data_IF_722782651120
#
_entry.id   IF_722782651120
#
_cell.length_a   1.000
_cell.length_b   1.000
_cell.length_c   1.000
_cell.angle_alpha   90.00
_cell.angle_beta   90.00
_cell.angle_gamma   90.00
#
_symmetry.space_group_name_H-M   'P 1'
#
loop_
_entity.id
_entity.type
_entity.pdbx_description
1 polymer ?
#
# COMPACT_ATOMS: atom_id res chain seq x y z
N UNK A 1 -43.06 -24.01 11.16
CA UNK A 1 -42.42 -23.60 10.22
C UNK A 1 -42.71 -22.89 9.34
N UNK A 2 -42.23 -21.34 9.04
CA UNK A 2 -42.61 -19.86 8.46
C UNK A 2 -42.97 -20.24 6.64
N UNK A 3 -44.17 -20.59 6.16
CA UNK A 3 -44.22 -20.82 5.04
C UNK A 3 -43.47 -19.64 4.03
N UNK A 4 -42.27 -20.12 3.65
CA UNK A 4 -41.66 -19.44 2.25
C UNK A 4 -42.77 -19.39 1.02
N UNK A 5 -43.52 -18.40 0.90
CA UNK A 5 -44.10 -18.23 -0.15
C UNK A 5 -43.29 -18.08 -1.76
N UNK A 6 -43.90 -19.02 -2.68
CA UNK A 6 -42.92 -19.08 -3.85
C UNK A 6 -42.93 -17.53 -4.61
N UNK A 7 -42.12 -16.85 -4.64
CA UNK A 7 -42.36 -15.55 -5.69
C UNK A 7 -42.67 -16.19 -7.34
N UNK A 8 -43.98 -15.55 -8.04
CA UNK A 8 -44.14 -15.44 -9.39
C UNK A 8 -42.74 -15.29 -10.19
N UNK A 9 -42.54 -16.30 -11.53
CA UNK A 9 -41.71 -16.13 -12.04
C UNK A 9 -41.73 -14.62 -12.50
N UNK A 10 -40.34 -13.75 -12.44
CA UNK A 10 -40.10 -12.45 -13.00
C UNK A 10 -40.57 -11.38 -11.81
N UNK A 11 -41.13 -11.90 -10.17
CA UNK A 11 -41.30 -11.04 -9.27
C UNK A 11 -40.01 -10.68 -9.06
N UNK A 12 -39.34 -8.97 -8.53
CA UNK A 12 -38.88 -8.36 -8.19
C UNK A 12 -39.61 -8.15 -6.88
N UNK A 13 -38.99 -7.73 -5.31
CA UNK A 13 -39.40 -7.36 -4.26
C UNK A 13 -39.89 -5.53 -4.74
N UNK A 14 -40.57 -4.97 -4.60
CA UNK A 14 -40.68 -3.19 -4.48
C UNK A 14 -39.45 -2.99 -3.66
N UNK A 15 -38.63 -2.25 -4.00
CA UNK A 15 -37.16 -1.68 -3.57
C UNK A 15 -35.86 -2.20 -4.20
N UNK A 16 -35.89 -3.95 -4.49
CA UNK A 16 -34.84 -4.64 -5.10
C UNK A 16 -34.03 -3.33 -6.12
N UNK A 17 -34.43 -2.90 -7.15
CA UNK A 17 -34.12 -1.60 -7.58
C UNK A 17 -33.50 -0.22 -6.79
N UNK A 18 -33.64 -0.36 -5.58
CA UNK A 18 -32.37 0.80 -4.78
C UNK A 18 -31.74 -0.18 -4.00
N UNK A 19 -31.88 -1.36 -4.08
CA UNK A 19 -30.16 -2.07 -3.71
C UNK A 19 -29.27 -1.58 -4.41
N UNK A 20 -28.31 -0.53 -4.33
CA UNK A 20 -27.54 0.43 -4.92
C UNK A 20 -26.33 -0.77 -5.29
N UNK A 21 -25.80 -1.62 -6.04
CA UNK A 21 -25.26 -2.08 -6.68
C UNK A 21 -23.63 -1.58 -7.36
N UNK A 22 -23.72 -0.17 -7.45
CA UNK A 22 -23.23 0.82 -8.15
C UNK A 22 -22.25 1.39 -7.05
N UNK A 23 -22.34 1.19 -5.43
CA UNK A 23 -21.79 1.92 -4.52
C UNK A 23 -20.56 1.57 -4.35
N UNK A 24 -20.77 0.37 -4.32
CA UNK A 24 -19.61 -0.56 -4.03
C UNK A 24 -18.52 -0.39 -5.00
N UNK A 25 -18.83 -0.07 -6.01
CA UNK A 25 -17.46 0.05 -7.19
C UNK A 25 -16.92 1.22 -7.31
N UNK A 26 -17.76 2.27 -6.85
CA UNK A 26 -17.16 3.11 -6.59
C UNK A 26 -16.12 3.81 -5.54
N UNK A 27 -16.76 3.29 -4.20
CA UNK A 27 -15.86 3.00 -2.95
C UNK A 27 -14.57 2.09 -3.29
N UNK A 28 -14.93 0.92 -4.06
CA UNK A 28 -13.77 0.25 -4.36
C UNK A 28 -12.69 0.62 -5.32
N UNK A 29 -12.64 1.67 -6.48
CA UNK A 29 -11.72 2.31 -7.04
C UNK A 29 -11.11 3.34 -6.42
N UNK A 30 -12.17 4.18 -5.80
CA UNK A 30 -11.45 5.58 -4.58
C UNK A 30 -10.44 4.81 -3.77
N UNK A 31 -11.10 4.32 -2.82
CA UNK A 31 -10.20 3.22 -1.93
C UNK A 31 -8.59 2.77 -2.31
N UNK A 32 -8.83 2.12 -4.47
CA UNK A 32 -8.03 2.21 -4.58
C UNK A 32 -7.03 3.10 -5.24
N UNK A 33 -7.29 3.97 -5.29
CA UNK A 33 -6.72 5.09 -5.94
C UNK A 33 -5.76 5.91 -5.09
N UNK A 34 -6.23 5.89 -3.59
CA UNK A 34 -5.96 6.20 -2.65
C UNK A 34 -4.82 5.45 -1.75
N UNK A 35 -4.98 4.44 -1.85
CA UNK A 35 -4.18 3.26 -1.83
C UNK A 35 -2.82 3.50 -2.44
N UNK A 36 -2.58 3.37 -3.62
CA UNK A 36 -2.20 3.60 -4.64
C UNK A 36 -1.31 4.78 -4.83
N UNK A 37 -2.01 6.36 -4.35
CA UNK A 37 -1.08 7.09 -4.34
C UNK A 37 -0.59 7.28 -3.00
N UNK A 38 -1.38 6.72 -1.85
CA UNK A 38 -0.54 6.84 -0.30
C UNK A 38 0.84 5.96 -0.10
N UNK A 39 0.53 4.99 -0.55
CA UNK A 39 1.73 3.86 -0.84
C UNK A 39 3.65 4.31 -1.21
N UNK A 40 3.24 5.07 -2.16
CA UNK A 40 4.37 5.04 -2.93
C UNK A 40 5.09 6.57 -2.02
N UNK A 41 3.75 7.40 -1.26
CA UNK A 41 4.64 8.52 -0.38
C UNK A 41 5.16 7.78 1.03
N UNK A 42 4.38 7.14 1.07
CA UNK A 42 4.80 6.38 2.69
C UNK A 42 6.25 5.88 2.62
N UNK A 43 6.32 5.13 0.92
CA UNK A 43 7.69 3.99 1.00
C UNK A 43 8.75 5.42 1.19
N UNK A 44 8.36 6.40 0.10
CA UNK A 44 9.55 7.86 -0.01
C UNK A 44 10.11 8.60 1.40
N UNK A 45 9.26 8.73 2.50
CA UNK A 45 9.63 8.49 3.73
C UNK A 45 10.11 7.87 4.36
N UNK A 46 9.40 6.46 4.25
CA UNK A 46 10.63 5.33 5.16
C UNK A 46 12.11 5.43 4.57
N UNK A 47 11.93 5.54 2.87
CA UNK A 47 13.43 5.00 2.22
C UNK A 47 14.46 6.29 2.76
N UNK A 48 13.99 7.54 2.93
CA UNK A 48 14.70 8.71 3.41
C UNK A 48 14.85 9.12 4.60
N UNK A 49 13.99 8.56 5.54
CA UNK A 49 13.94 8.46 7.06
C UNK A 49 14.59 7.55 7.63
N UNK A 50 15.15 6.23 7.01
CA UNK A 50 16.25 5.00 7.07
C UNK A 50 17.45 5.48 6.47
N UNK A 51 17.68 6.04 5.43
CA UNK A 51 19.26 6.67 5.02
C UNK A 51 19.75 7.80 5.76
N UNK A 52 18.74 8.74 6.37
CA UNK A 52 19.68 9.66 7.37
C UNK A 52 19.45 9.20 8.51
N UNK A 53 18.29 7.84 9.08
CA UNK A 53 18.80 7.16 9.96
C UNK A 53 20.23 6.51 10.41
N UNK A 54 20.56 6.06 9.09
CA UNK A 54 21.34 5.28 8.77
C UNK A 54 22.84 6.44 9.02
N UNK A 55 23.15 7.32 8.30
CA UNK A 55 23.95 8.83 8.58
C UNK A 55 24.34 8.56 10.17
N UNK A 56 23.25 9.39 10.89
CA UNK A 56 23.69 9.44 12.53
C UNK A 56 24.24 7.98 13.05
N UNK A 57 23.22 7.31 12.55
CA UNK A 57 23.82 5.91 14.08
C UNK A 57 25.27 5.39 13.24
N UNK A 58 25.13 4.91 11.73
CA UNK A 58 26.98 4.42 11.60
C UNK A 58 27.85 5.80 11.39
N UNK A 59 27.49 6.78 11.12
CA UNK A 59 28.61 7.86 10.81
C UNK A 59 28.78 8.74 12.13
N UNK A 60 28.08 9.18 12.92
CA UNK A 60 27.73 9.98 14.41
C UNK A 60 27.23 11.41 13.95
N UNK A 61 27.15 11.99 12.71
CA UNK A 61 25.75 12.85 12.35
C UNK A 61 25.09 13.08 12.89
N UNK A 62 25.01 14.09 13.89
CA UNK A 62 23.37 14.43 14.61
C UNK A 62 22.39 15.22 14.39
N UNK A 63 23.05 15.98 13.01
CA UNK A 63 22.42 17.58 12.75
C UNK A 63 20.68 17.21 12.62
N UNK A 64 20.03 15.74 11.71
CA UNK A 64 19.49 15.02 11.21
C UNK A 64 18.39 14.44 12.00
N UNK A 65 18.77 14.18 12.95
CA UNK A 65 18.38 13.06 14.02
C UNK A 65 16.69 13.02 14.45
N UNK A 66 15.95 14.14 14.24
CA UNK A 66 15.05 14.40 14.85
C UNK A 66 14.06 14.51 13.45
N UNK A 67 14.58 14.91 12.49
CA UNK A 67 13.86 14.43 11.07
C UNK A 67 13.85 13.06 10.48
N UNK A 68 14.75 12.11 10.39
CA UNK A 68 14.67 11.27 10.39
C UNK A 68 14.04 10.36 10.85
N UNK A 69 13.76 10.65 12.50
CA UNK A 69 12.37 9.88 13.35
C UNK A 69 11.46 10.47 13.10
N UNK A 70 11.05 11.60 12.34
CA UNK A 70 9.61 11.95 12.29
C UNK A 70 9.04 11.34 10.75
N UNK A 71 10.29 11.62 9.88
CA UNK A 71 10.24 10.60 8.60
C UNK A 71 9.73 9.39 8.86
N UNK A 72 10.03 8.35 9.54
CA UNK A 72 9.90 6.98 9.68
C UNK A 72 8.31 7.20 10.40
N UNK A 73 8.12 7.76 11.46
CA UNK A 73 7.03 7.74 12.21
C UNK A 73 5.87 8.37 11.05
N UNK A 74 6.02 9.41 9.90
CA UNK A 74 5.26 9.92 9.24
C UNK A 74 4.71 8.48 8.39
N UNK A 75 5.96 7.58 7.33
CA UNK A 75 5.87 6.70 6.86
C UNK A 75 5.15 5.59 7.10
N UNK A 76 5.13 5.11 8.71
CA UNK A 76 4.54 3.97 9.64
C UNK A 76 2.44 4.37 9.54
N UNK A 77 3.16 5.70 9.73
CA UNK A 77 1.40 6.25 9.93
C UNK A 77 0.48 6.04 8.62
N UNK A 78 1.28 6.40 7.30
CA UNK A 78 0.51 6.41 5.93
C UNK A 78 0.39 4.97 5.78
N UNK A 79 1.30 3.98 5.97
CA UNK A 79 1.38 2.47 6.10
C UNK A 79 0.25 2.09 6.45
N UNK A 80 -0.28 2.57 7.82
CA UNK A 80 -1.52 2.36 8.75
C UNK A 80 -2.76 3.00 8.20
N UNK A 81 -2.83 3.87 7.63
CA UNK A 81 -4.02 4.44 6.93
C UNK A 81 -4.29 3.39 5.87
N UNK A 82 -3.41 2.70 4.73
CA UNK A 82 -3.25 2.27 4.06
C UNK A 82 -3.83 0.85 4.63
N UNK A 83 -3.65 0.29 5.25
CA UNK A 83 -3.98 -0.88 5.94
C UNK A 83 -5.45 -0.77 6.60
N UNK A 84 -5.68 0.09 7.50
CA UNK A 84 -6.72 0.51 7.76
C UNK A 84 -7.61 0.67 6.67
N UNK A 85 -7.87 1.02 5.43
CA UNK A 85 -8.63 1.28 4.00
C UNK A 85 -9.06 0.16 3.65
N UNK A 86 -8.18 -1.24 4.04
CA UNK A 86 -8.72 -2.49 3.51
C UNK A 86 -10.26 -2.88 4.37
N UNK A 87 -10.06 -2.10 5.82
CA UNK A 87 -11.71 -2.09 6.38
C UNK A 87 -12.91 -1.34 5.19
N UNK A 88 -12.71 -0.79 3.86
CA UNK A 88 -13.30 -0.29 3.55
C UNK A 88 -12.92 -0.52 1.74
N UNK A 89 -12.07 -0.64 1.61
CA UNK A 89 -11.97 -1.51 0.06
C UNK A 89 -10.48 -2.28 0.27
N UNK A 90 -11.50 -3.67 0.50
CA UNK A 90 -9.80 -4.68 0.61
C UNK A 90 -9.28 -4.98 -0.70
N UNK A 91 -9.95 -4.47 -1.90
CA UNK A 91 -8.93 -5.18 -2.85
C UNK A 91 -7.67 -3.71 -3.58
N UNK A 92 -7.82 -2.69 -3.03
CA UNK A 92 -7.37 -1.21 -3.18
C UNK A 92 -5.95 -1.89 -2.12
N UNK A 93 -6.58 -2.03 -1.58
CA UNK A 93 -5.43 -2.13 -0.31
C UNK A 93 -4.37 -3.61 -0.92
N UNK A 94 -4.90 -4.39 -1.40
CA UNK A 94 -4.35 -5.33 -2.04
C UNK A 94 -3.19 -4.58 -2.74
N UNK A 95 -4.36 -4.19 -4.05
CA UNK A 95 -3.30 -3.75 -5.29
C UNK A 95 -2.13 -2.65 -4.82
N UNK A 96 -2.46 -1.89 -3.80
CA UNK A 96 -1.57 -1.02 -3.47
C UNK A 96 -0.04 -1.85 -3.26
N UNK A 97 -0.25 -2.55 -1.56
CA UNK A 97 0.94 -3.66 -1.67
C UNK A 97 1.65 -4.11 -2.76
N UNK A 98 0.50 -5.06 -3.52
CA UNK A 98 1.15 -5.97 -4.82
C UNK A 98 2.11 -4.98 -5.62
N UNK A 99 1.47 -3.71 -5.94
CA UNK A 99 2.12 -2.82 -7.12
C UNK A 99 3.41 -1.91 -6.42
N UNK A 100 3.56 -1.38 -5.63
CA UNK A 100 4.79 -0.90 -4.57
C UNK A 100 5.86 -1.83 -3.67
N UNK A 101 4.92 -2.87 -3.08
CA UNK A 101 5.90 -3.71 -2.17
C UNK A 101 6.41 -5.11 -2.73
N UNK A 102 5.27 -5.70 -2.88
CA UNK A 102 5.82 -7.12 -3.78
C UNK A 102 6.63 -7.24 -5.01
N UNK A 103 6.31 -6.46 -5.79
CA UNK A 103 6.37 -6.78 -7.51
C UNK A 103 7.71 -5.68 -7.42
N UNK A 104 8.54 -4.81 -6.71
CA UNK A 104 9.80 -4.25 -6.83
C UNK A 104 10.15 -5.24 -5.92
N UNK A 105 10.00 -5.74 -4.88
CA UNK A 105 10.64 -6.68 -4.06
C UNK A 105 11.09 -8.31 -5.26
N UNK A 106 10.11 -8.74 -5.58
CA UNK A 106 10.83 -9.46 -6.06
C UNK A 106 11.53 -9.26 -7.58
N UNK A 107 11.65 -8.50 -8.11
CA UNK A 107 12.32 -7.53 -9.62
C UNK A 107 13.17 -7.59 -8.85
N UNK A 108 13.87 -7.38 -7.99
CA UNK A 108 14.95 -6.88 -6.98
C UNK A 108 15.48 -7.68 -6.68
N UNK A 109 14.58 -9.25 -5.99
CA UNK A 109 15.17 -10.33 -5.99
C UNK A 109 16.15 -11.09 -7.17
N UNK A 110 15.11 -11.27 -8.70
CA UNK A 110 15.56 -11.89 -9.61
C UNK A 110 16.39 -10.92 -10.29
N UNK A 111 16.79 -9.29 -10.62
CA UNK A 111 17.35 -8.68 -11.09
C UNK A 111 17.93 -7.75 -10.93
N UNK A 112 18.82 -8.23 -9.61
CA UNK A 112 19.65 -7.44 -8.39
C UNK A 112 19.92 -6.10 -9.14
N UNK A 113 20.77 -6.22 -10.35
CA UNK A 113 21.48 -5.43 -11.18
C UNK A 113 20.86 -4.31 -11.70
N UNK A 114 19.99 -4.87 -12.58
CA UNK A 114 19.04 -3.99 -12.94
C UNK A 114 18.30 -2.94 -12.31
N UNK A 115 17.98 -2.94 -11.30
CA UNK A 115 16.79 -2.20 -10.28
C UNK A 115 17.60 -1.16 -9.51
N UNK A 116 18.81 -1.01 -9.90
CA UNK A 116 19.13 0.08 -9.67
C UNK A 116 18.79 1.57 -10.88
N UNK A 117 18.99 1.08 -12.16
CA UNK A 117 18.78 1.46 -13.28
C UNK A 117 17.28 2.28 -13.26
N UNK A 118 16.54 0.85 -13.00
CA UNK A 118 15.00 1.12 -13.35
C UNK A 118 14.32 1.97 -12.23
N UNK A 119 15.03 2.47 -11.27
CA UNK A 119 14.85 3.34 -10.35
C UNK A 119 15.18 4.83 -10.28
N UNK A 120 16.76 4.60 -10.91
CA UNK A 120 17.60 5.72 -11.84
C UNK A 120 16.48 6.50 -12.65
N UNK A 121 15.60 5.75 -13.66
CA UNK A 121 14.84 6.54 -14.71
C UNK A 121 13.54 6.69 -14.19
N UNK A 122 13.15 6.87 -13.07
CA UNK A 122 12.10 7.29 -12.92
C UNK A 122 12.11 8.89 -12.31
N UNK A 123 11.07 9.88 -13.72
CA UNK A 123 11.23 11.05 -13.65
C UNK A 123 10.69 11.84 -12.00
N UNK A 124 11.29 13.21 -12.01
CA UNK A 124 10.56 13.83 -10.83
C UNK A 124 11.12 13.57 -9.46
N UNK A 125 12.41 12.62 -9.34
CA UNK A 125 12.86 12.39 -8.32
C UNK A 125 14.68 13.20 -8.24
N UNK A 126 15.04 13.19 -7.04
CA UNK A 126 16.34 14.16 -6.92
C UNK A 126 17.04 12.33 -6.84
N UNK A 127 18.62 12.90 -7.15
CA UNK A 127 19.48 11.64 -7.04
C UNK A 127 19.68 11.16 -4.99
N UNK A 128 19.46 11.97 -4.43
CA UNK A 128 19.32 11.38 -3.34
C UNK A 128 18.59 10.44 -2.77
N UNK A 129 17.15 10.43 -3.98
CA UNK A 129 16.06 10.02 -2.96
C UNK A 129 15.98 8.42 -4.02
N UNK A 130 16.68 8.45 -5.29
CA UNK A 130 16.70 6.86 -5.76
C UNK A 130 17.99 6.45 -5.43
N UNK A 131 18.92 6.84 -4.46
CA UNK A 131 19.69 6.44 -3.62
C UNK A 131 19.26 5.29 -2.59
N UNK A 132 18.28 6.47 -1.52
CA UNK A 132 17.62 5.89 -0.67
C UNK A 132 16.43 4.98 -0.85
N UNK A 133 16.07 5.23 -2.00
CA UNK A 133 14.75 4.11 -2.45
C UNK A 133 15.98 2.74 -2.54
N UNK A 134 16.52 2.84 -3.51
CA UNK A 134 17.60 1.90 -3.65
C UNK A 134 17.95 0.51 -2.16
N UNK A 135 18.61 1.68 -1.32
CA UNK A 135 19.12 1.30 -0.07
C UNK A 135 17.66 0.71 0.75
N UNK A 136 16.43 1.38 0.41
CA UNK A 136 15.51 0.60 1.02
C UNK A 136 15.02 -0.81 0.55
N UNK A 137 14.96 -0.91 -0.74
CA UNK A 137 14.59 -1.89 -1.67
C UNK A 137 15.78 -3.16 -1.67
N UNK A 138 17.12 -2.90 -1.08
CA UNK A 138 18.09 -4.10 -0.50
C UNK A 138 17.87 -4.18 0.44
N UNK A 139 17.12 -3.88 1.72
CA UNK A 139 16.90 -4.58 3.19
C UNK A 139 15.80 -5.16 3.02
N UNK A 140 15.19 -5.61 1.75
CA UNK A 140 13.89 -6.57 1.66
C UNK A 140 12.12 -5.88 2.29
N UNK A 141 12.44 -4.77 2.92
CA UNK A 141 11.73 -3.93 3.77
C UNK A 141 10.42 -3.92 2.66
N UNK A 142 10.07 -3.45 1.16
CA UNK A 142 8.95 -3.12 0.50
C UNK A 142 8.71 -4.30 0.18
N UNK A 143 8.81 -5.47 0.32
CA UNK A 143 8.84 -6.92 0.63
C UNK A 143 7.50 -6.96 1.44
N UNK A 144 7.88 -7.14 2.54
CA UNK A 144 7.63 -7.27 3.99
C UNK A 144 6.12 -6.38 4.02
N UNK A 145 6.54 -4.98 4.10
CA UNK A 145 5.33 -4.20 4.31
C UNK A 145 4.29 -4.38 2.66
N UNK A 146 4.74 -4.97 1.37
CA UNK A 146 3.84 -5.28 0.36
C UNK A 146 3.26 -6.53 1.22
N UNK A 147 3.70 -7.57 1.40
CA UNK A 147 2.76 -8.61 1.95
C UNK A 147 1.79 -8.50 3.06
N UNK A 148 2.73 -7.56 3.76
CA UNK A 148 1.92 -7.37 5.06
C UNK A 148 0.24 -6.43 4.19
N UNK A 149 0.21 -5.52 3.79
CA UNK A 149 -0.93 -4.75 3.32
C UNK A 149 -1.10 -5.98 2.73
N UNK A 150 -1.11 -7.01 1.29
CA UNK A 150 -2.12 -7.84 0.95
C UNK A 150 -2.93 -8.59 2.08
N UNK A 151 -2.12 -8.71 3.24
CA UNK A 151 -1.94 -9.57 4.23
C UNK A 151 -3.71 -9.23 5.07
N UNK A 152 -3.93 -7.23 5.28
CA UNK A 152 -4.82 -6.57 5.45
C UNK A 152 -5.45 -6.98 4.75
N UNK A 153 -5.61 -6.45 3.47
CA UNK A 153 -6.59 -6.39 2.41
C UNK A 153 -7.37 -8.49 2.23
N UNK A 154 -6.57 -9.31 2.60
CA UNK A 154 -7.22 -10.57 2.60
C UNK A 154 -8.14 -10.56 3.78
N UNK A 155 -7.45 -10.48 5.16
CA UNK A 155 -8.35 -10.45 6.04
C UNK A 155 -9.34 -9.85 6.22
N UNK A 156 -9.86 -8.56 5.84
CA UNK A 156 -11.18 -7.46 5.53
C UNK A 156 -11.83 -8.53 4.34
N UNK A 157 -11.27 -9.28 3.67
CA UNK A 157 -12.19 -10.12 2.68
C UNK A 157 -12.61 -10.90 3.57
N UNK A 158 -11.71 -11.86 4.08
CA UNK A 158 -12.52 -12.53 4.70
C UNK A 158 -13.44 -12.37 5.80
N UNK A 159 -13.32 -11.36 6.87
CA UNK A 159 -14.19 -10.73 7.57
C UNK A 159 -16.01 -10.36 6.76
N UNK A 160 -15.29 -10.18 5.70
CA UNK A 160 -17.14 -9.58 4.61
C UNK A 160 -17.83 -10.85 4.47
N UNK A 161 -17.20 -12.01 4.51
CA UNK A 161 -18.24 -13.11 3.98
C UNK A 161 -18.24 -14.12 5.29
#
# INVERSE_FOLDING_TARGET
>A
MPEKFPSPAGWSPPGAQFRNTGGGVSRTVIGALVGLILTPIGIAFAARGAANNRQWVILGDLSDRLGSTLQIIVAAALFLVVAALAAYSPPGTIIAGLVWGVLPGLIHIIFPNDTFRLIGDLPGMSDDMHVALFQWLQTGFPLIVGILLIGSGAAATFRRR
#
